data_IF_523307387846
#
_entry.id   IF_523307387846
#
_cell.length_a   1.000
_cell.length_b   1.000
_cell.length_c   1.000
_cell.angle_alpha   90.00
_cell.angle_beta   90.00
_cell.angle_gamma   90.00
#
_symmetry.space_group_name_H-M   'P 1'
#
loop_
_entity.id
_entity.type
_entity.pdbx_description
1 polymer ?
#
# COMPACT_ATOMS: atom_id res chain seq x y z
N UNK A 1 19.12 -44.73 -29.91
CA UNK A 1 20.32 -43.80 -29.11
C UNK A 1 19.64 -42.29 -29.66
N UNK A 2 18.73 -41.63 -28.79
CA UNK A 2 18.21 -40.46 -28.33
C UNK A 2 19.68 -39.49 -27.64
N UNK A 3 19.69 -38.92 -28.32
CA UNK A 3 20.47 -38.07 -27.58
C UNK A 3 19.80 -36.36 -27.45
N UNK A 4 19.02 -36.66 -25.66
CA UNK A 4 18.89 -35.44 -24.74
C UNK A 4 19.30 -34.45 -24.56
N UNK A 5 19.84 -33.13 -25.44
CA UNK A 5 20.60 -32.21 -25.32
C UNK A 5 19.52 -31.03 -24.41
N UNK A 6 19.29 -31.22 -22.95
CA UNK A 6 19.56 -30.05 -21.89
C UNK A 6 20.13 -29.13 -22.23
N UNK A 7 19.52 -27.82 -22.81
CA UNK A 7 19.92 -26.64 -22.93
C UNK A 7 19.82 -25.73 -21.93
N UNK A 8 20.65 -25.95 -21.22
CA UNK A 8 21.22 -25.04 -19.92
C UNK A 8 20.79 -23.54 -19.92
N UNK A 9 19.70 -22.70 -20.28
CA UNK A 9 19.66 -21.39 -20.41
C UNK A 9 20.17 -20.88 -19.18
N UNK A 10 21.42 -19.67 -19.28
CA UNK A 10 21.81 -19.15 -18.43
C UNK A 10 21.15 -18.47 -17.73
N UNK A 11 20.75 -18.10 -16.13
CA UNK A 11 20.18 -17.62 -15.35
C UNK A 11 20.08 -16.72 -15.27
N UNK A 12 21.49 -16.06 -16.18
CA UNK A 12 22.01 -14.29 -15.94
C UNK A 12 21.65 -13.46 -16.97
N UNK A 13 20.27 -13.84 -17.43
CA UNK A 13 19.65 -13.14 -18.57
C UNK A 13 18.27 -12.20 -17.89
N UNK A 14 17.62 -12.84 -16.91
CA UNK A 14 16.80 -12.41 -16.01
C UNK A 14 17.44 -11.23 -15.15
N UNK A 15 18.33 -10.52 -14.61
CA UNK A 15 18.41 -9.81 -13.78
C UNK A 15 18.72 -8.52 -14.00
N UNK A 16 18.54 -8.22 -15.80
CA UNK A 16 18.67 -6.99 -15.91
C UNK A 16 17.44 -6.46 -16.37
N UNK A 17 15.98 -6.93 -16.85
CA UNK A 17 15.02 -6.17 -16.93
C UNK A 17 14.01 -5.54 -16.78
N UNK A 18 14.14 -6.28 -14.95
CA UNK A 18 13.78 -6.36 -13.70
C UNK A 18 13.86 -4.60 -12.85
N UNK A 19 14.00 -3.57 -13.18
CA UNK A 19 14.71 -2.68 -12.51
C UNK A 19 13.64 -1.11 -13.56
N UNK A 20 13.02 -2.01 -14.29
CA UNK A 20 12.45 -0.15 -15.18
C UNK A 20 10.41 -0.54 -15.04
N UNK A 21 10.23 -2.17 -14.48
CA UNK A 21 8.51 -2.46 -14.39
C UNK A 21 7.98 -1.83 -13.09
N UNK A 22 8.81 -2.04 -12.05
CA UNK A 22 8.10 -1.76 -10.71
C UNK A 22 7.68 -0.50 -10.52
N UNK A 23 7.93 0.43 -11.51
CA UNK A 23 7.54 1.97 -11.39
C UNK A 23 6.37 2.31 -12.00
N UNK A 24 5.83 1.33 -13.12
CA UNK A 24 5.06 1.41 -14.08
C UNK A 24 3.72 1.27 -13.53
N UNK A 25 2.57 1.30 -13.91
CA UNK A 25 1.15 1.30 -14.45
C UNK A 25 1.12 -0.30 -14.76
N UNK A 26 0.77 -1.23 -14.49
CA UNK A 26 0.64 -3.00 -15.10
C UNK A 26 -0.92 -3.19 -14.84
N UNK A 27 -1.32 -3.30 -16.05
CA UNK A 27 -2.72 -3.74 -16.35
C UNK A 27 -2.63 -5.26 -15.63
N UNK A 28 -1.90 -5.96 -15.79
CA UNK A 28 -1.77 -7.23 -15.55
C UNK A 28 -1.80 -7.41 -13.92
N UNK A 29 -1.44 -6.80 -13.39
CA UNK A 29 -0.92 -6.74 -11.96
C UNK A 29 -2.11 -5.92 -11.26
N UNK A 30 -2.72 -4.74 -12.10
CA UNK A 30 -4.18 -4.46 -11.22
C UNK A 30 -5.98 -5.56 -11.85
N UNK A 31 -5.35 -6.53 -12.60
CA UNK A 31 -6.40 -7.57 -12.93
C UNK A 31 -5.61 -8.91 -12.21
N UNK A 32 -4.60 -9.33 -11.65
CA UNK A 32 -4.56 -10.30 -10.65
C UNK A 32 -5.24 -9.97 -9.46
N UNK A 33 -4.69 -8.43 -8.85
CA UNK A 33 -4.92 -7.92 -7.49
C UNK A 33 -5.67 -7.91 -7.49
N UNK A 34 -7.52 -7.33 -8.04
CA UNK A 34 -8.80 -7.21 -8.29
C UNK A 34 -9.11 -8.54 -7.83
N UNK A 35 -8.77 -9.59 -9.06
CA UNK A 35 -9.05 -11.24 -8.70
C UNK A 35 -9.00 -11.79 -7.09
N UNK A 36 -7.58 -11.51 -6.76
CA UNK A 36 -6.86 -12.71 -5.92
C UNK A 36 -6.44 -11.68 -4.94
N UNK A 37 -6.68 -10.12 -4.39
CA UNK A 37 -6.30 -9.35 -3.49
C UNK A 37 -4.82 -9.37 -2.93
N UNK A 38 -3.78 -10.24 -3.76
CA UNK A 38 -2.49 -10.31 -3.64
C UNK A 38 -2.05 -9.78 -4.82
N UNK A 39 -1.07 -8.70 -4.07
CA UNK A 39 -0.06 -7.83 -5.21
C UNK A 39 1.54 -7.43 -4.50
N UNK A 40 2.35 -8.10 -4.37
CA UNK A 40 3.18 -8.01 -3.41
C UNK A 40 4.30 -7.31 -4.60
N UNK A 41 4.81 -5.97 -4.28
CA UNK A 41 5.80 -5.41 -5.46
C UNK A 41 5.00 -5.21 -6.88
N UNK A 42 3.96 -4.57 -6.68
CA UNK A 42 3.33 -5.02 -8.22
C UNK A 42 3.25 -2.92 -8.30
N UNK A 43 3.13 -3.31 -9.60
CA UNK A 43 2.96 -1.49 -10.23
C UNK A 43 1.66 -1.02 -10.75
N UNK A 44 1.30 -0.48 -9.63
CA UNK A 44 -0.31 -0.16 -9.60
C UNK A 44 0.13 1.32 -9.52
N UNK A 45 0.23 2.02 -10.25
CA UNK A 45 0.64 3.77 -10.52
C UNK A 45 -0.46 4.17 -11.36
N UNK A 46 -1.11 5.46 -10.14
CA UNK A 46 -2.89 5.41 -10.95
C UNK A 46 -3.89 4.56 -10.61
N UNK A 47 -3.81 3.51 -10.05
CA UNK A 47 -4.35 2.58 -10.06
C UNK A 47 -6.17 3.08 -9.56
N UNK A 48 -6.65 2.74 -10.25
CA UNK A 48 -8.60 2.93 -10.11
C UNK A 48 -9.34 1.80 -9.06
N UNK A 49 -8.93 1.88 -7.86
CA UNK A 49 -9.31 0.90 -6.49
C UNK A 49 -10.24 1.79 -5.36
N UNK A 50 -11.11 2.91 -6.15
CA UNK A 50 -11.81 3.57 -5.33
C UNK A 50 -13.45 2.72 -4.93
N UNK A 51 -14.01 2.73 -3.68
CA UNK A 51 -15.51 2.18 -3.31
C UNK A 51 -15.34 0.52 -3.71
N UNK A 52 -13.88 -0.18 -3.43
CA UNK A 52 -13.72 -1.65 -3.75
C UNK A 52 -13.39 -2.06 -2.56
N UNK A 53 -13.86 -3.83 -1.94
CA UNK A 53 -13.68 -4.42 -0.95
C UNK A 53 -12.43 -5.33 -0.95
N UNK A 54 -11.09 -4.31 -0.02
CA UNK A 54 -9.98 -5.17 -0.43
C UNK A 54 -9.42 -5.34 1.29
N UNK A 55 -10.53 -5.78 1.76
CA UNK A 55 -10.00 -6.31 3.43
C UNK A 55 -9.09 -7.25 3.28
N UNK A 56 -7.84 -7.36 4.12
CA UNK A 56 -6.89 -8.35 4.21
C UNK A 56 -6.37 -8.45 3.02
N UNK A 57 -6.31 -7.49 2.01
CA UNK A 57 -5.22 -7.78 0.82
C UNK A 57 -3.88 -7.25 1.16
N UNK A 58 -3.37 -8.14 0.23
CA UNK A 58 -1.40 -8.11 0.21
C UNK A 58 -1.16 -7.38 -0.71
N UNK A 59 -0.24 -5.97 -0.59
CA UNK A 59 -0.23 -4.99 -1.32
C UNK A 59 1.82 -4.53 -0.88
N UNK A 60 1.72 -5.44 -0.04
CA UNK A 60 3.38 -5.15 0.59
C UNK A 60 4.53 -4.61 -0.85
N UNK A 61 5.45 -3.54 -0.40
CA UNK A 61 5.73 -3.43 -0.97
C UNK A 61 5.95 -2.59 -2.71
N UNK A 62 4.53 -2.33 -2.80
CA UNK A 62 3.86 -2.24 -4.31
C UNK A 62 3.88 -0.45 -4.29
N UNK A 63 3.92 -0.45 -5.76
CA UNK A 63 4.02 0.85 -6.12
C UNK A 63 3.06 1.49 -6.20
N UNK A 64 1.78 1.73 -5.37
CA UNK A 64 0.87 2.73 -5.36
C UNK A 64 0.49 4.28 -5.66
N UNK A 65 1.64 5.16 -6.18
CA UNK A 65 1.64 6.54 -6.17
C UNK A 65 0.65 7.06 -7.13
N UNK A 66 0.00 7.51 -6.20
CA UNK A 66 -1.33 8.50 -7.18
C UNK A 66 -2.53 7.57 -7.20
N UNK A 67 -2.82 6.27 -6.63
CA UNK A 67 -4.11 5.03 -6.98
C UNK A 67 -4.99 6.15 -5.87
N UNK A 68 -5.88 6.01 -6.44
CA UNK A 68 -7.21 6.40 -5.88
C UNK A 68 -8.24 5.14 -5.07
N UNK A 69 -8.03 4.93 -3.66
CA UNK A 69 -8.56 4.56 -2.53
C UNK A 69 -9.90 5.22 -2.01
N UNK A 70 -10.19 6.16 -2.88
CA UNK A 70 -11.67 7.34 -2.07
C UNK A 70 -12.58 5.79 -1.95
N UNK A 71 -13.43 5.93 -0.63
CA UNK A 71 -14.35 5.31 0.31
C UNK A 71 -13.92 4.00 -0.30
N UNK A 72 -12.78 2.82 -0.48
CA UNK A 72 -12.70 1.44 -0.07
C UNK A 72 -12.57 1.37 1.37
N UNK A 73 -12.41 -0.22 1.36
CA UNK A 73 -12.15 -1.07 2.53
C UNK A 73 -10.55 -1.52 2.23
N UNK A 74 -9.79 -1.01 3.01
CA UNK A 74 -8.79 -1.78 3.38
C UNK A 74 -8.27 -2.31 4.74
N UNK A 75 -9.65 -2.90 5.47
CA UNK A 75 -9.30 -3.38 6.65
C UNK A 75 -8.42 -4.56 6.83
N UNK A 76 -7.66 -4.15 7.57
CA UNK A 76 -6.05 -5.29 7.70
C UNK A 76 -5.55 -5.86 6.85
N UNK A 77 -5.81 -5.07 5.61
CA UNK A 77 -4.82 -4.79 4.91
C UNK A 77 -3.45 -4.96 5.06
N UNK A 78 -1.97 -5.39 4.62
CA UNK A 78 -0.91 -5.61 4.52
C UNK A 78 -0.06 -4.58 3.41
N UNK A 79 -0.05 -2.99 3.73
CA UNK A 79 0.61 -1.58 2.99
C UNK A 79 1.86 -1.33 3.35
N UNK A 80 1.99 -2.45 4.03
CA UNK A 80 4.49 -2.16 4.49
C UNK A 80 4.80 -1.83 3.18
N UNK A 81 5.68 -0.94 4.36
CA UNK A 81 6.59 -0.65 2.96
C UNK A 81 6.51 0.09 1.13
N UNK A 82 4.95 0.55 1.29
CA UNK A 82 4.57 0.49 -0.40
C UNK A 82 4.23 2.17 -0.48
N UNK A 83 5.17 2.27 -1.42
CA UNK A 83 4.49 3.63 -1.85
C UNK A 83 2.85 3.92 -2.32
N UNK A 84 2.93 4.83 -1.53
CA UNK A 84 1.20 5.04 -1.46
C UNK A 84 1.44 6.74 -1.65
N UNK A 85 2.92 7.52 -2.11
CA UNK A 85 2.48 9.24 -2.18
C UNK A 85 1.38 9.40 -3.13
N UNK A 86 1.11 10.72 -2.61
CA UNK A 86 -0.32 11.58 -3.44
C UNK A 86 -1.11 10.16 -3.62
N UNK A 87 -1.33 9.70 -3.02
CA UNK A 87 -2.71 8.54 -3.53
C UNK A 87 -3.84 9.51 -2.58
N UNK A 88 -4.93 9.32 -3.29
CA UNK A 88 -6.36 9.47 -2.72
C UNK A 88 -6.81 8.25 -2.20
N UNK A 89 -6.95 8.89 -0.34
CA UNK A 89 -7.43 7.95 0.65
C UNK A 89 -8.21 8.15 1.55
N UNK A 90 -8.97 9.37 1.18
CA UNK A 90 -10.54 10.21 1.56
C UNK A 90 -11.43 9.41 1.83
N UNK A 91 -11.84 9.05 3.18
CA UNK A 91 -12.84 8.18 4.15
C UNK A 91 -12.43 6.72 3.33
N UNK A 92 -11.29 6.31 3.38
CA UNK A 92 -10.86 4.86 3.17
C UNK A 92 -10.99 4.16 4.67
N UNK A 93 -11.12 2.73 4.92
CA UNK A 93 -10.72 2.21 6.12
C UNK A 93 -10.02 1.54 6.19
N UNK A 94 -9.08 1.82 6.76
CA UNK A 94 -7.59 1.41 6.88
C UNK A 94 -7.73 1.03 8.65
N UNK A 95 -9.00 0.37 9.19
CA UNK A 95 -9.03 -0.24 10.57
C UNK A 95 -7.65 -1.52 10.63
N UNK A 96 -6.72 -1.50 11.25
CA UNK A 96 -6.09 -2.50 11.98
C UNK A 96 -5.12 -3.02 10.82
N UNK A 97 -5.33 -2.27 9.64
CA UNK A 97 -3.94 -1.57 8.37
C UNK A 97 -2.58 -1.89 8.54
N UNK A 98 -1.48 -2.61 8.29
CA UNK A 98 -0.01 -2.59 7.99
C UNK A 98 0.22 -1.34 7.24
N UNK A 99 0.78 -0.20 7.71
CA UNK A 99 1.44 0.45 7.46
C UNK A 99 2.75 1.18 7.34
N UNK A 100 3.40 0.25 8.06
CA UNK A 100 4.54 0.08 8.52
C UNK A 100 6.14 0.26 7.14
N UNK A 101 6.38 1.86 7.43
CA UNK A 101 7.27 1.79 6.98
C UNK A 101 7.02 2.46 5.19
N UNK A 102 5.47 2.96 4.49
CA UNK A 102 5.24 3.03 3.91
C UNK A 102 5.03 4.99 3.74
N UNK A 103 5.74 4.83 2.33
CA UNK A 103 5.87 6.11 2.10
C UNK A 103 3.69 7.09 1.94
N UNK A 104 3.60 7.88 2.74
CA UNK A 104 2.19 8.42 2.68
C UNK A 104 2.40 10.17 2.39
N UNK A 105 4.20 10.18 1.93
CA UNK A 105 4.01 11.67 1.50
C UNK A 105 3.30 12.29 0.78
N UNK A 106 2.50 13.45 0.98
CA UNK A 106 1.38 13.95 -0.09
C UNK A 106 0.36 12.99 -0.03
N UNK A 107 0.11 12.38 0.49
CA UNK A 107 -1.44 11.59 0.47
C UNK A 107 -2.72 12.45 0.93
N UNK A 108 -3.65 11.83 0.28
CA UNK A 108 -5.36 12.54 1.40
C UNK A 108 -5.81 11.49 1.77
N UNK A 109 -5.37 11.76 3.32
CA UNK A 109 -6.32 10.91 4.25
C UNK A 109 -7.12 11.35 4.84
N UNK A 110 -7.80 12.71 4.51
CA UNK A 110 -8.89 13.23 5.17
C UNK A 110 -10.31 12.12 5.28
N UNK A 111 -10.74 12.07 6.63
CA UNK A 111 -11.88 11.29 6.86
C UNK A 111 -11.93 10.03 6.83
N UNK A 112 -10.30 9.29 6.70
CA UNK A 112 -9.93 7.75 6.74
C UNK A 112 -10.19 7.29 8.36
N UNK A 113 -10.42 5.85 8.47
CA UNK A 113 -10.19 5.60 9.64
C UNK A 113 -9.14 4.79 9.46
N UNK A 114 -8.25 5.02 10.38
CA UNK A 114 -6.59 4.26 11.13
C UNK A 114 -6.93 3.52 12.21
N UNK A 115 -8.08 3.38 12.92
CA UNK A 115 -8.44 2.74 13.92
C UNK A 115 -7.28 1.65 14.13
N UNK A 116 -6.37 1.57 15.03
CA UNK A 116 -6.22 0.73 15.62
C UNK A 116 -4.97 -0.05 14.33
N UNK A 117 -4.67 0.71 12.95
CA UNK A 117 -3.74 0.55 12.39
C UNK A 117 -2.06 1.22 12.51
N UNK A 118 -0.80 0.39 12.04
CA UNK A 118 0.49 0.55 12.01
C UNK A 118 0.89 1.19 10.92
N UNK A 119 1.69 2.29 11.75
CA UNK A 119 2.22 3.56 10.87
C UNK A 119 3.62 3.02 11.06
N UNK A 120 4.28 2.19 12.37
CA UNK A 120 5.77 2.86 12.52
C UNK A 120 6.60 2.85 11.12
N UNK A 121 6.89 3.74 11.33
CA UNK A 121 8.57 4.21 10.22
C UNK A 121 7.73 4.74 9.04
N UNK A 122 6.43 4.91 8.98
CA UNK A 122 5.51 5.58 7.96
C UNK A 122 6.56 6.98 7.07
N UNK A 123 6.41 7.16 6.37
CA UNK A 123 6.69 8.55 6.21
C UNK A 123 5.00 9.48 5.97
N UNK A 124 5.16 10.20 6.27
CA UNK A 124 3.69 11.81 6.63
C UNK A 124 3.99 12.77 6.02
N UNK A 125 5.28 13.09 5.47
CA UNK A 125 5.30 14.55 4.77
C UNK A 125 4.40 15.27 4.15
N UNK A 126 3.59 16.55 4.58
CA UNK A 126 2.39 17.26 3.44
C UNK A 126 1.44 16.38 3.69
N UNK A 127 1.35 14.85 4.14
CA UNK A 127 0.03 14.22 4.46
C UNK A 127 -1.08 15.05 4.98
N UNK A 128 -2.14 14.74 4.36
CA UNK A 128 -3.46 15.41 5.01
C UNK A 128 -4.20 14.68 5.34
N UNK A 129 -4.46 14.86 7.17
CA UNK A 129 -5.00 13.89 8.37
C UNK A 129 -6.36 14.74 8.93
N UNK A 130 -6.95 15.89 8.26
CA UNK A 130 -7.87 16.73 8.77
C UNK A 130 -8.84 15.42 9.03
N UNK A 131 -9.50 15.19 10.01
CA UNK A 131 -10.57 14.40 10.27
C UNK A 131 -10.06 13.03 10.59
N UNK A 132 -9.16 12.43 10.15
CA UNK A 132 -8.70 10.99 10.50
C UNK A 132 -9.17 10.51 11.47
N UNK A 133 -9.35 9.33 11.81
CA UNK A 133 -9.66 8.93 13.25
C UNK A 133 -8.02 7.94 13.68
N UNK A 134 -7.94 8.06 14.75
CA UNK A 134 -6.39 7.71 14.68
C UNK A 134 -6.04 7.16 16.27
N UNK A 135 -7.31 6.64 17.02
CA UNK A 135 -7.71 6.35 18.31
C UNK A 135 -7.10 4.60 18.14
N UNK A 136 -5.91 4.36 18.96
CA UNK A 136 -5.32 2.90 19.29
C UNK A 136 -4.34 3.27 17.60
N UNK A 137 -3.91 3.51 16.83
CA UNK A 137 -3.30 3.61 15.73
C UNK A 137 -1.73 3.56 16.54
N UNK A 138 -0.70 2.52 15.85
CA UNK A 138 0.49 2.96 16.28
C UNK A 138 1.52 4.00 15.44
N UNK A 139 1.75 5.13 16.07
CA UNK A 139 2.34 5.84 14.88
C UNK A 139 3.77 5.81 14.93
N UNK A 140 3.99 6.64 13.37
CA UNK A 140 5.39 6.39 13.00
C UNK A 140 6.60 5.96 14.29
N UNK A 141 6.64 6.95 15.43
CA UNK A 141 7.36 6.67 16.64
C UNK A 141 6.98 5.41 16.97
N UNK A 142 6.62 4.79 17.06
CA UNK A 142 5.80 3.21 17.90
C UNK A 142 5.09 3.40 19.16
N UNK A 143 4.75 4.95 19.31
CA UNK A 143 3.81 4.94 19.96
C UNK A 143 2.39 5.39 19.95
N UNK A 144 0.99 4.65 20.34
CA UNK A 144 -0.07 4.41 20.41
C UNK A 144 -1.12 5.98 20.76
N UNK A 145 -1.66 6.22 19.96
CA UNK A 145 -2.49 7.17 19.87
C UNK A 145 -3.79 6.98 20.78
N UNK A 146 -3.84 8.01 21.19
CA UNK A 146 -4.93 8.15 22.75
C UNK A 146 -6.28 8.20 22.00
N UNK A 147 -7.02 8.24 22.84
CA UNK A 147 -8.60 8.36 22.52
C UNK A 147 -8.60 9.89 22.49
N UNK A 148 -9.40 10.48 21.26
CA UNK A 148 -9.77 11.42 20.93
C UNK A 148 -8.52 11.89 19.58
N UNK A 149 -7.80 11.42 19.31
CA UNK A 149 -6.82 11.44 17.97
C UNK A 149 -7.49 11.49 17.00
N UNK A 150 -7.96 12.88 16.55
CA UNK A 150 -8.18 12.82 15.05
C UNK A 150 -7.37 14.15 14.31
N UNK A 151 -6.82 13.61 13.49
CA UNK A 151 -6.18 14.24 12.22
C UNK A 151 -4.79 14.80 12.81
N UNK A 152 -4.49 14.52 14.33
CA UNK A 152 -3.10 14.11 14.89
C UNK A 152 -2.98 13.02 16.13
N UNK A 153 -2.00 12.14 16.03
CA UNK A 153 -1.63 11.34 17.19
C UNK A 153 -1.40 11.90 18.94
N UNK A 154 -2.56 11.97 19.25
CA UNK A 154 -2.18 12.34 21.12
C UNK A 154 -1.54 11.19 21.87
N UNK A 155 -0.14 11.25 22.20
CA UNK A 155 0.42 10.55 22.63
C UNK A 155 0.37 10.49 24.46
#
# INVERSE_FOLDING_TARGET
MTSNRVYWIPILVFALLATNDILAFDKGHLETFKKDKICEECGLTKAKLSKMELQGSNLRGSNLFRANFYKSDLTGANLSETNLGRSNMKHTNLQGANLRGADLTRADLREAFLFEANLTGALLEDTKLIGTVLKGAVWINGQICKDGSLGKCIQ
#
